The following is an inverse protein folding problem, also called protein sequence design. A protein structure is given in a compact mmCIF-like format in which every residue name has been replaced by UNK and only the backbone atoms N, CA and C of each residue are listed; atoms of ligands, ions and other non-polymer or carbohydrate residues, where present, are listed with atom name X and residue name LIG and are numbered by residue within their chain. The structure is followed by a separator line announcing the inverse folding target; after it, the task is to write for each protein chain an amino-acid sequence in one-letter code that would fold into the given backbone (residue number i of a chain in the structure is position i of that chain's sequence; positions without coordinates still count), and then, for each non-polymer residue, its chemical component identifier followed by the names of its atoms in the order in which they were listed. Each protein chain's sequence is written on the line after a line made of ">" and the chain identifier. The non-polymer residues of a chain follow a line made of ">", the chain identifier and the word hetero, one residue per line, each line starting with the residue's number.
data_IF_687912955098
#
_entry.id   IF_687912955098
#
_cell.length_a   1.000
_cell.length_b   1.000
_cell.length_c   1.000
_cell.angle_alpha   90.00
_cell.angle_beta   90.00
_cell.angle_gamma   90.00
#
_symmetry.space_group_name_H-M   'P 1'
#
loop_
_entity.id
_entity.type
_entity.pdbx_description
1 polymer ?
#
# COMPACT_ATOMS: atom_id res chain seq x y z
N UNK A 1 -14.59 11.67 -5.71
CA UNK A 1 -13.70 13.03 -6.19
C UNK A 1 -14.63 13.87 -6.85
N UNK A 2 -15.21 13.37 -7.60
CA UNK A 2 -16.42 14.28 -8.49
C UNK A 2 -17.41 15.33 -7.62
N UNK A 3 -17.39 14.21 -6.38
CA UNK A 3 -18.53 14.63 -5.88
C UNK A 3 -18.21 15.81 -4.43
N UNK A 4 -16.96 16.12 -4.01
CA UNK A 4 -16.78 16.80 -3.30
C UNK A 4 -15.81 18.34 -4.00
N UNK A 5 -16.83 19.32 -3.16
CA UNK A 5 -15.87 20.46 -3.46
C UNK A 5 -14.87 20.74 -2.92
N UNK A 6 -14.24 21.66 -4.37
CA UNK A 6 -12.89 22.03 -4.69
C UNK A 6 -11.85 22.19 -3.45
N UNK A 7 -12.57 22.95 -2.18
CA UNK A 7 -11.97 23.14 -1.19
C UNK A 7 -11.88 22.22 -0.09
N UNK A 8 -12.68 21.53 -0.13
CA UNK A 8 -12.78 20.34 0.62
C UNK A 8 -12.35 18.84 0.26
N UNK A 9 -11.80 18.76 -0.95
CA UNK A 9 -11.15 17.55 -1.63
C UNK A 9 -10.21 16.55 -0.73
N UNK A 10 -9.20 17.77 -0.82
CA UNK A 10 -8.30 17.04 0.02
C UNK A 10 -8.76 16.45 1.52
N UNK A 11 -9.45 16.58 2.37
CA UNK A 11 -10.29 16.60 3.51
C UNK A 11 -11.00 15.11 3.10
N UNK A 12 -11.45 15.24 1.76
CA UNK A 12 -12.42 14.05 1.51
C UNK A 12 -11.34 12.69 0.74
N UNK A 13 -10.31 13.10 0.48
CA UNK A 13 -9.15 12.33 0.38
C UNK A 13 -8.38 11.61 1.54
N UNK A 14 -8.40 12.41 2.30
CA UNK A 14 -7.60 12.08 3.78
C UNK A 14 -8.47 11.28 4.49
N UNK A 15 -9.93 11.62 4.22
CA UNK A 15 -10.90 10.44 5.30
C UNK A 15 -10.21 8.95 4.32
N UNK A 16 -10.51 9.37 2.92
CA UNK A 16 -10.68 8.25 2.50
C UNK A 16 -9.47 7.56 2.73
N UNK A 17 -8.46 7.58 2.64
CA UNK A 17 -7.39 7.26 2.32
C UNK A 17 -6.68 6.42 4.14
N UNK A 18 -7.27 7.00 5.11
CA UNK A 18 -7.41 6.76 6.00
C UNK A 18 -8.47 5.75 6.98
N UNK A 19 -9.37 5.95 6.12
CA UNK A 19 -10.28 4.62 6.62
C UNK A 19 -10.05 3.19 5.52
N UNK A 20 -9.07 3.30 4.30
CA UNK A 20 -8.06 2.50 3.34
C UNK A 20 -7.52 1.92 4.20
N UNK A 21 -6.48 2.87 5.09
CA UNK A 21 -5.42 1.93 5.97
C UNK A 21 -5.45 1.47 7.61
N UNK A 22 -6.70 1.72 8.26
CA UNK A 22 -7.84 1.52 8.88
C UNK A 22 -7.49 -0.04 9.35
N UNK A 23 -8.34 -0.13 7.78
CA UNK A 23 -8.70 -1.43 7.40
C UNK A 23 -7.56 -2.52 7.33
N UNK A 24 -6.46 -1.99 6.27
CA UNK A 24 -5.21 -2.60 6.51
C UNK A 24 -5.01 -2.69 7.98
N UNK A 25 -4.81 -2.02 8.72
CA UNK A 25 -4.28 -2.49 9.70
C UNK A 25 -5.18 -3.25 10.88
N UNK A 26 -6.73 -2.54 10.87
CA UNK A 26 -7.37 -3.81 11.89
C UNK A 26 -7.57 -5.29 11.50
N UNK A 27 -7.61 -5.35 10.04
CA UNK A 27 -7.58 -6.63 9.41
C UNK A 27 -7.22 -8.20 10.30
N UNK A 28 -5.55 -7.54 10.15
CA UNK A 28 -4.44 -8.65 10.46
C UNK A 28 -4.71 -8.67 11.95
N UNK A 29 -5.26 -7.78 12.82
CA UNK A 29 -5.31 -7.47 14.48
C UNK A 29 -6.69 -8.38 14.53
N UNK A 30 -7.72 -8.16 13.88
CA UNK A 30 -8.66 -9.01 14.31
C UNK A 30 -8.26 -10.47 14.08
N UNK A 31 -8.06 -11.23 12.82
CA UNK A 31 -7.24 -12.21 12.73
C UNK A 31 -6.05 -13.07 13.80
N UNK A 32 -5.45 -11.71 14.34
CA UNK A 32 -4.72 -12.02 15.64
C UNK A 32 -5.61 -12.81 16.76
N UNK A 33 -6.39 -12.30 16.82
CA UNK A 33 -7.45 -12.47 18.00
C UNK A 33 -8.53 -13.85 17.80
N UNK A 34 -8.83 -14.09 16.53
CA UNK A 34 -10.17 -15.38 16.19
C UNK A 34 -9.17 -16.85 15.49
N UNK A 35 -7.82 -16.22 15.22
CA UNK A 35 -6.84 -17.19 14.37
C UNK A 35 -7.63 -17.55 13.27
N UNK A 36 -6.63 -18.75 13.13
CA UNK A 36 -6.91 -19.56 11.37
C UNK A 36 -7.85 -20.74 11.30
N UNK A 37 -8.59 -21.26 12.87
CA UNK A 37 -8.49 -22.85 12.55
C UNK A 37 -10.40 -22.53 12.59
N UNK A 38 -10.75 -23.41 12.19
CA UNK A 38 -12.23 -23.54 11.53
C UNK A 38 -13.45 -22.47 10.48
N UNK A 39 -14.39 -22.40 10.99
CA UNK A 39 -15.27 -21.12 9.69
C UNK A 39 -15.06 -19.94 10.73
N UNK A 40 -14.75 -19.22 11.97
CA UNK A 40 -15.00 -18.32 11.90
C UNK A 40 -13.97 -17.30 11.55
N UNK A 41 -13.14 -17.18 11.17
CA UNK A 41 -12.82 -16.13 10.26
C UNK A 41 -13.18 -15.56 8.83
N UNK A 42 -13.71 -17.11 8.39
CA UNK A 42 -14.81 -16.81 7.40
C UNK A 42 -16.26 -15.87 7.54
N UNK A 43 -16.92 -16.61 8.64
CA UNK A 43 -17.94 -15.93 8.78
C UNK A 43 -17.64 -14.69 9.25
N UNK A 44 -16.69 -14.23 10.28
CA UNK A 44 -16.34 -12.84 10.75
C UNK A 44 -15.94 -11.82 9.78
N UNK A 45 -14.99 -12.68 8.08
CA UNK A 45 -14.88 -11.89 7.30
C UNK A 45 -16.67 -11.42 6.21
N UNK A 46 -17.14 -12.33 5.99
CA UNK A 46 -18.18 -12.54 5.39
C UNK A 46 -19.48 -10.97 6.02
N UNK A 47 -19.31 -11.07 7.71
CA UNK A 47 -20.24 -10.15 8.62
C UNK A 47 -19.87 -8.76 8.38
N UNK A 48 -18.21 -8.57 7.84
CA UNK A 48 -17.68 -7.10 7.43
C UNK A 48 -18.09 -6.61 6.58
N UNK A 49 -17.93 -7.65 5.19
CA UNK A 49 -18.57 -7.46 3.69
C UNK A 49 -19.85 -6.98 4.25
N UNK A 50 -20.80 -7.96 4.49
CA UNK A 50 -22.30 -7.35 4.35
C UNK A 50 -22.42 -6.27 4.94
N UNK A 51 -22.10 -5.50 6.40
CA UNK A 51 -21.86 -4.24 7.11
C UNK A 51 -21.44 -3.19 6.42
N UNK A 52 -19.95 -3.35 5.22
CA UNK A 52 -19.64 -2.62 4.09
C UNK A 52 -20.75 -2.51 2.88
N UNK A 53 -21.85 -3.31 2.66
CA UNK A 53 -22.53 -3.18 2.11
C UNK A 53 -23.76 -1.93 2.10
N UNK A 54 -23.75 -1.83 3.33
CA UNK A 54 -25.22 -0.70 3.81
C UNK A 54 -24.57 0.50 2.92
N UNK A 55 -23.59 0.95 3.13
CA UNK A 55 -23.47 2.47 2.88
C UNK A 55 -22.96 2.37 1.28
N UNK A 56 -22.85 1.64 0.78
CA UNK A 56 -23.37 1.46 -0.84
C UNK A 56 -24.54 1.19 -1.27
N UNK A 57 -25.38 0.68 -0.65
CA UNK A 57 -27.03 0.79 -0.72
C UNK A 57 -27.51 1.77 -0.52
N UNK A 58 -27.21 2.96 0.28
CA UNK A 58 -27.84 3.79 0.54
C UNK A 58 -27.42 4.91 -0.67
N UNK A 59 -26.15 5.15 -0.58
CA UNK A 59 -25.28 5.64 -1.65
C UNK A 59 -25.92 5.66 -3.41
N UNK A 60 -26.64 4.40 -3.29
CA UNK A 60 -26.22 3.86 -4.95
C UNK A 60 -27.21 4.92 -5.80
N UNK A 61 -28.33 5.68 -5.48
CA UNK A 61 -29.08 7.02 -5.92
C UNK A 61 -28.33 7.96 -5.85
N UNK A 62 -27.24 7.96 -5.25
CA UNK A 62 -26.34 9.52 -5.60
C UNK A 62 -25.32 9.05 -6.74
N UNK A 63 -24.69 8.07 -7.48
CA UNK A 63 -23.73 7.90 -8.46
C UNK A 63 -23.70 8.32 -9.18
N UNK A 64 -22.58 9.02 -9.19
CA UNK A 64 -22.07 10.73 -10.09
C UNK A 64 -21.95 9.64 -11.52
N UNK A 65 -22.54 10.39 -12.62
CA UNK A 65 -22.71 10.54 -14.37
C UNK A 65 -21.20 10.39 -14.64
N UNK A 66 -21.18 9.64 -15.31
CA UNK A 66 -19.53 9.78 -15.86
C UNK A 66 -19.60 10.56 -17.46
N UNK A 67 -19.36 11.34 -17.79
CA UNK A 67 -19.16 12.04 -19.25
C UNK A 67 -18.06 11.26 -20.21
N UNK A 68 -18.69 10.44 -20.77
CA UNK A 68 -17.86 9.29 -22.28
C UNK A 68 -17.04 10.83 -22.72
N UNK A 69 -15.82 10.98 -22.47
CA UNK A 69 -15.18 11.76 -22.74
C UNK A 69 -14.50 11.02 -24.33
N UNK A 70 -13.15 11.58 -25.03
CA UNK A 70 -12.42 11.38 -26.18
C UNK A 70 -11.30 10.21 -25.01
N UNK A 71 -11.44 8.88 -25.76
CA UNK A 71 -9.85 8.17 -25.21
C UNK A 71 -8.83 8.90 -25.27
N UNK A 72 -7.98 9.37 -24.53
CA UNK A 72 -6.64 9.59 -24.95
C UNK A 72 -6.11 8.35 -24.62
N UNK A 73 -4.62 8.10 -25.30
CA UNK A 73 -4.20 6.59 -24.94
C UNK A 73 -3.39 7.08 -23.57
N UNK A 74 -3.75 5.78 -22.45
CA UNK A 74 -2.34 5.45 -21.49
C UNK A 74 -1.17 4.93 -21.47
N UNK A 75 -1.10 4.51 -22.19
CA UNK A 75 0.26 3.95 -22.05
C UNK A 75 1.37 4.87 -22.45
N UNK A 76 1.37 5.71 -23.37
CA UNK A 76 2.10 6.79 -23.29
C UNK A 76 2.98 7.81 -22.05
N UNK A 77 2.48 7.38 -21.21
CA UNK A 77 2.79 8.17 -20.12
C UNK A 77 3.23 7.69 -18.82
N UNK A 78 3.20 5.89 -19.21
CA UNK A 78 4.13 5.00 -18.58
C UNK A 78 5.60 6.06 -18.33
N UNK A 79 5.99 6.27 -19.78
CA UNK A 79 7.34 6.74 -20.08
C UNK A 79 7.55 7.97 -19.69
N UNK A 80 6.28 9.06 -19.97
CA UNK A 80 6.38 10.15 -20.28
C UNK A 80 6.89 10.91 -18.43
N UNK A 81 5.97 9.85 -17.78
CA UNK A 81 5.87 10.59 -15.83
C UNK A 81 6.36 9.16 -15.37
N UNK A 82 8.05 9.10 -15.48
CA UNK A 82 8.44 7.27 -15.27
C UNK A 82 8.49 7.02 -13.64
N UNK A 83 9.37 8.59 -13.11
CA UNK A 83 9.28 8.89 -11.83
C UNK A 83 8.08 8.45 -10.65
N UNK A 84 6.47 8.65 -11.14
CA UNK A 84 5.80 8.73 -10.74
C UNK A 84 5.20 6.89 -11.16
N UNK A 85 5.25 6.27 -12.23
CA UNK A 85 4.77 5.27 -12.82
C UNK A 85 5.75 3.91 -11.81
N UNK A 86 7.16 4.38 -11.56
CA UNK A 86 7.83 3.43 -11.05
C UNK A 86 7.80 3.21 -9.93
N UNK A 87 7.41 4.10 -9.51
CA UNK A 87 7.47 4.40 -7.36
C UNK A 87 6.21 3.91 -7.45
N UNK A 88 5.32 3.64 -8.03
CA UNK A 88 3.79 2.82 -7.65
C UNK A 88 3.91 1.49 -8.40
N UNK A 89 4.65 0.86 -9.29
CA UNK A 89 5.33 -0.53 -9.22
C UNK A 89 5.26 -0.85 -8.28
N UNK A 90 6.55 -0.05 -8.15
CA UNK A 90 7.64 -0.73 -6.51
C UNK A 90 7.02 -0.85 -5.07
N UNK A 91 5.50 0.01 -5.40
CA UNK A 91 4.69 0.13 -4.43
C UNK A 91 3.80 -1.32 -4.24
N UNK A 92 3.24 -1.20 -5.55
CA UNK A 92 1.96 -2.17 -5.88
C UNK A 92 3.26 -3.64 -5.42
N UNK A 93 4.23 -4.33 -5.91
CA UNK A 93 4.59 -5.34 -5.32
C UNK A 93 5.22 -5.13 -4.34
N UNK A 94 5.52 -4.70 -3.57
CA UNK A 94 6.13 -4.48 -2.00
C UNK A 94 5.06 -4.74 -1.11
N UNK A 95 3.95 -3.65 -1.40
CA UNK A 95 2.85 -4.01 -0.27
C UNK A 95 2.05 -5.04 -0.69
N UNK A 96 1.47 -5.83 -1.83
CA UNK A 96 0.85 -6.83 -1.88
C UNK A 96 1.93 -8.03 -1.42
N UNK A 97 3.37 -8.54 -2.23
CA UNK A 97 4.04 -9.70 -1.96
C UNK A 97 4.35 -9.07 -0.21
N UNK A 98 4.32 -7.89 0.19
CA UNK A 98 4.61 -7.93 1.56
C UNK A 98 3.45 -8.61 2.51
N UNK A 99 2.09 -7.67 2.01
CA UNK A 99 0.93 -8.10 3.15
C UNK A 99 0.87 -9.84 2.91
N UNK A 100 0.61 -10.41 1.16
CA UNK A 100 0.29 -11.74 1.40
C UNK A 100 1.03 -12.65 1.65
N UNK A 101 2.53 -12.64 1.64
CA UNK A 101 3.35 -13.96 2.08
C UNK A 101 3.77 -13.37 3.82
N UNK A 102 3.05 -12.28 4.08
CA UNK A 102 4.53 -11.99 5.56
C UNK A 102 4.01 -13.11 6.36
N UNK A 103 2.43 -13.85 6.44
CA UNK A 103 1.64 -14.46 7.34
C UNK A 103 2.90 -16.00 7.21
N UNK A 104 3.25 -16.37 6.15
CA UNK A 104 3.78 -17.37 5.84
C UNK A 104 5.23 -17.20 6.62
N UNK A 105 6.03 -16.24 5.70
CA UNK A 105 7.36 -15.71 6.27
C UNK A 105 7.52 -15.76 7.79
N UNK A 106 6.20 -15.14 8.70
CA UNK A 106 6.65 -15.07 10.29
C UNK A 106 6.37 -16.78 10.77
N UNK A 107 5.68 -17.35 10.03
CA UNK A 107 5.95 -18.73 10.60
C UNK A 107 7.09 -19.53 10.35
N UNK A 108 7.77 -19.65 9.07
CA UNK A 108 8.76 -19.81 8.49
C UNK A 108 10.27 -19.39 9.77
N UNK A 109 9.60 -17.99 10.22
CA UNK A 109 11.17 -17.39 11.38
C UNK A 109 10.44 -18.21 12.66
N UNK A 110 9.12 -18.32 12.96
CA UNK A 110 8.99 -19.70 14.16
C UNK A 110 7.99 -18.63 15.10
N UNK A 111 7.87 -17.62 14.43
CA UNK A 111 6.17 -16.63 15.26
C UNK A 111 4.99 -17.59 15.05
N UNK A 112 4.23 -17.47 16.31
CA UNK A 112 2.92 -17.98 15.74
C UNK A 112 2.27 -17.31 15.09
N UNK A 113 1.37 -17.65 14.22
CA UNK A 113 0.06 -17.01 13.74
C UNK A 113 -0.01 -15.79 14.37
N UNK A 114 -0.31 -15.68 15.46
CA UNK A 114 -1.19 -14.56 16.05
C UNK A 114 0.07 -13.49 15.96
N UNK A 115 1.00 -13.39 16.75
CA UNK A 115 2.47 -12.84 16.78
C UNK A 115 3.09 -12.07 15.12
N UNK A 116 2.49 -13.15 14.30
CA UNK A 116 2.69 -12.61 12.88
C UNK A 116 1.62 -11.43 12.25
N UNK A 117 0.42 -12.00 12.45
CA UNK A 117 -0.66 -11.10 12.16
C UNK A 117 -0.40 -9.50 12.92
N UNK A 118 -0.15 -9.77 14.24
CA UNK A 118 0.50 -8.20 15.35
C UNK A 118 1.20 -7.54 14.38
N UNK A 119 2.61 -8.17 14.23
CA UNK A 119 3.80 -7.56 13.24
C UNK A 119 2.91 -7.01 12.07
N UNK A 120 1.64 -7.59 11.06
CA UNK A 120 1.73 -7.12 9.72
C UNK A 120 0.55 -5.83 10.26
N UNK A 121 -0.08 -5.98 11.48
CA UNK A 121 -0.58 -4.34 12.42
C UNK A 121 0.16 -3.52 12.26
N UNK A 122 1.46 -3.70 12.71
CA UNK A 122 2.46 -2.25 12.55
C UNK A 122 2.65 -2.21 11.46
N UNK A 123 2.61 -2.89 10.31
CA UNK A 123 3.02 -2.23 9.34
C UNK A 123 1.52 -1.38 8.45
N UNK A 124 0.64 -1.97 8.85
CA UNK A 124 -0.63 -0.98 8.94
C UNK A 124 -1.11 0.54 9.71
N UNK A 125 -0.68 -0.12 10.66
CA UNK A 125 -0.28 1.52 11.50
C UNK A 125 0.52 2.54 11.51
N UNK A 126 1.64 1.75 10.94
CA UNK A 126 2.55 2.76 10.09
C UNK A 126 1.95 3.27 9.00
N UNK A 127 1.31 2.53 8.56
CA UNK A 127 0.86 3.45 7.06
C UNK A 127 0.07 4.60 7.74
N UNK A 128 -0.92 3.90 8.17
CA UNK A 128 -2.14 5.05 8.77
C UNK A 128 -1.32 6.23 9.31
N UNK A 129 -0.55 6.02 10.23
CA UNK A 129 -0.19 7.19 11.07
C UNK A 129 0.81 8.02 9.90
N UNK A 130 1.78 7.51 9.15
CA UNK A 130 2.47 7.94 8.31
C UNK A 130 2.25 9.06 7.33
N UNK A 131 0.76 8.62 6.67
CA UNK A 131 0.72 9.68 5.89
C UNK A 131 0.20 10.73 5.69
N UNK A 132 -0.31 11.57 7.06
CA UNK A 132 -0.67 12.62 7.36
C UNK A 132 0.55 13.27 7.21
N UNK A 133 1.92 13.34 8.26
CA UNK A 133 3.06 13.41 7.55
C UNK A 133 3.44 13.86 6.51
N UNK A 134 3.65 12.85 5.74
CA UNK A 134 4.32 12.62 4.08
C UNK A 134 3.51 12.94 3.41
N UNK A 135 2.29 13.80 3.71
CA UNK A 135 1.32 14.50 2.74
C UNK A 135 1.88 16.07 3.07
N UNK A 136 2.03 16.65 4.11
CA UNK A 136 2.66 17.28 4.51
C UNK A 136 3.73 17.71 4.07
N UNK A 137 4.49 17.12 4.26
CA UNK A 137 6.00 17.25 3.80
C UNK A 137 6.25 16.93 2.02
N UNK A 138 5.17 16.22 1.84
CA UNK A 138 5.33 16.33 0.09
C UNK A 138 4.83 17.88 -0.24
N UNK A 139 3.63 18.12 0.22
CA UNK A 139 3.51 19.74 -0.31
C UNK A 139 4.16 20.75 0.13
N UNK A 140 5.45 20.98 1.13
CA UNK A 140 6.55 21.90 1.33
C UNK A 140 7.81 21.86 0.85
N UNK A 141 7.80 20.53 0.31
CA UNK A 141 9.33 20.54 -0.58
C UNK A 141 9.01 20.70 -2.22
N UNK A 142 9.80 21.43 -2.74
CA UNK A 142 9.88 22.01 -4.45
C UNK A 142 10.04 20.20 -5.02
N UNK A 143 10.75 19.75 -4.74
CA UNK A 143 11.00 18.65 -5.90
C UNK A 143 10.76 17.15 -4.63
N UNK A 144 9.53 16.52 -5.30
CA UNK A 144 8.87 15.45 -4.75
C UNK A 144 9.95 14.22 -5.19
N UNK A 145 10.65 14.33 -5.99
CA UNK A 145 11.62 12.94 -6.24
C UNK A 145 12.44 12.38 -5.59
N UNK A 146 12.83 13.76 -4.69
CA UNK A 146 13.73 13.30 -3.19
C UNK A 146 13.01 13.10 -2.15
N UNK A 147 11.87 13.01 -1.71
CA UNK A 147 11.00 12.63 -1.24
C UNK A 147 10.77 10.90 -1.44
N UNK A 148 10.27 10.81 -2.67
CA UNK A 148 9.97 9.51 -2.73
C UNK A 148 11.77 8.84 -3.10
N UNK A 149 12.75 8.91 -3.90
CA UNK A 149 14.04 8.46 -2.89
C UNK A 149 14.01 8.63 -2.11
N UNK A 150 13.74 9.04 -1.04
CA UNK A 150 14.19 8.85 1.00
C UNK A 150 13.26 7.82 1.05
N UNK A 151 12.06 7.89 0.24
CA UNK A 151 10.72 6.51 0.95
C UNK A 151 11.53 5.51 0.31
N UNK A 152 12.21 5.35 -0.88
CA UNK A 152 13.07 3.83 -1.80
C UNK A 152 13.93 3.34 -0.86
N UNK A 153 14.86 4.29 -0.32
CA UNK A 153 15.95 4.56 0.47
C UNK A 153 15.51 3.62 1.86
N UNK A 154 14.43 4.10 2.62
CA UNK A 154 14.11 3.61 3.66
C UNK A 154 13.41 2.43 3.68
N UNK A 155 12.95 1.89 2.55
CA UNK A 155 12.38 0.80 2.43
C UNK A 155 13.61 -0.08 1.87
N UNK A 156 14.16 0.21 1.13
CA UNK A 156 15.36 -0.78 1.11
C UNK A 156 16.10 -1.18 2.05
N UNK A 157 16.87 -0.33 3.14
CA UNK A 157 17.13 -0.26 4.49
C UNK A 157 16.55 -1.01 5.45
N UNK A 158 14.86 -1.06 5.72
CA UNK A 158 14.25 -1.84 6.11
C UNK A 158 13.66 -3.06 6.02
N UNK A 159 14.23 -2.86 4.79
CA UNK A 159 14.36 -5.04 4.26
C UNK A 159 15.94 -5.67 4.19
N UNK A 160 16.81 -4.89 4.18
CA UNK A 160 17.91 -4.89 4.30
C UNK A 160 18.28 -5.45 5.93
N UNK A 161 17.73 -4.54 6.83
CA UNK A 161 17.81 -4.50 8.19
C UNK A 161 17.10 -6.21 8.90
N UNK A 162 16.04 -6.27 8.07
CA UNK A 162 14.72 -7.54 8.60
C UNK A 162 15.40 -8.61 8.74
N UNK A 163 16.34 -9.27 8.16
CA UNK A 163 16.76 -10.59 8.54
C UNK A 163 17.77 -10.64 10.05
N UNK A 164 18.53 -9.66 10.55
CA UNK A 164 19.00 -9.63 11.49
C UNK A 164 18.33 -8.95 12.93
N UNK A 165 16.98 -9.22 12.52
CA UNK A 165 15.64 -8.59 13.46
C UNK A 165 14.61 -10.07 13.70
N UNK A 166 14.79 -11.17 12.82
CA UNK A 166 14.22 -11.71 12.94
C UNK A 166 13.72 -12.58 13.77
N UNK A 167 14.94 -12.82 14.80
CA UNK A 167 14.64 -13.40 16.52
C UNK A 167 14.08 -12.16 17.53
N UNK A 168 14.07 -11.43 17.15
CA UNK A 168 13.33 -10.12 17.78
C UNK A 168 12.36 -9.18 18.07
N UNK A 169 11.26 -10.23 18.10
CA UNK A 169 9.66 -9.43 17.84
C UNK A 169 9.45 -7.59 18.16
N UNK A 170 10.03 -7.22 19.46
CA UNK A 170 9.77 -5.33 19.60
C UNK A 170 10.42 -4.75 18.56
N UNK A 171 11.52 -5.43 18.28
CA UNK A 171 12.34 -4.62 17.01
C UNK A 171 12.30 -4.62 15.69
N UNK A 172 11.55 -5.65 15.64
CA UNK A 172 11.37 -6.03 14.18
C UNK A 172 9.51 -5.34 14.17
N UNK A 173 8.87 -5.24 15.31
CA UNK A 173 7.51 -4.24 14.78
C UNK A 173 7.67 -2.73 14.93
N UNK A 174 8.57 -2.53 15.49
CA UNK A 174 8.89 -0.94 15.21
C UNK A 174 10.01 -0.43 13.65
N UNK A 175 10.32 -1.28 13.31
CA UNK A 175 11.33 -1.40 11.92
C UNK A 175 10.05 -1.32 11.05
N UNK A 176 9.34 -2.74 11.25
CA UNK A 176 7.90 -2.62 9.91
C UNK A 176 6.42 -1.76 10.08
N UNK A 177 6.63 -0.88 11.55
CA UNK A 177 5.83 0.23 11.66
C UNK A 177 6.42 1.45 10.73
N UNK A 178 7.44 1.92 10.88
CA UNK A 178 8.58 2.67 10.32
C UNK A 178 8.60 2.21 8.89
N UNK A 179 9.06 1.40 8.44
CA UNK A 179 8.93 1.46 6.83
C UNK A 179 7.47 0.93 5.97
N UNK A 180 6.39 0.58 7.41
CA UNK A 180 5.02 0.47 6.18
C UNK A 180 4.48 2.08 6.18
N UNK A 181 4.95 2.75 7.08
CA UNK A 181 4.62 4.49 6.97
C UNK A 181 5.42 5.07 6.05
N UNK A 182 6.61 4.93 6.11
CA UNK A 182 7.29 5.70 4.75
C UNK A 182 7.29 5.20 3.42
N UNK A 183 7.03 3.81 3.53
CA UNK A 183 6.70 3.14 2.18
C UNK A 183 5.61 3.66 1.79
N UNK A 184 4.59 3.67 2.12
CA UNK A 184 3.14 4.10 1.69
C UNK A 184 3.51 5.75 1.11
N UNK A 185 4.65 6.03 1.03
CA UNK A 185 4.91 7.58 0.69
C UNK A 185 5.09 7.17 -1.37
N UNK A 186 5.57 5.84 -1.21
CA UNK A 186 5.79 5.53 -2.84
C UNK A 186 4.38 6.21 -3.50
N UNK A 187 3.13 5.13 -2.96
CA UNK A 187 2.34 6.02 -3.50
C UNK A 187 1.33 7.11 -3.45
N UNK A 188 1.35 8.10 -2.05
CA UNK A 188 1.06 9.32 -1.64
C UNK A 188 1.75 10.24 -2.75
N UNK A 189 2.73 10.27 -2.48
CA UNK A 189 3.92 11.50 -3.22
C UNK A 189 4.02 11.05 -4.41
N UNK A 190 3.99 9.60 -5.22
CA UNK A 190 3.84 9.42 -6.46
C UNK A 190 2.37 10.24 -7.01
N UNK A 191 1.44 9.85 -6.41
CA UNK A 191 0.27 10.54 -7.06
C UNK A 191 0.10 12.07 -6.88
N UNK A 192 0.82 12.47 -5.70
CA UNK A 192 0.74 14.41 -5.67
C UNK A 192 1.88 14.47 -6.79
N UNK A 193 3.49 13.98 -7.03
CA UNK A 193 4.37 14.49 -8.11
C UNK A 193 3.10 14.32 -9.75
N UNK A 194 2.64 13.53 -9.57
CA UNK A 194 1.42 13.43 -11.26
C UNK A 194 0.85 14.41 -11.10
N UNK A 195 0.44 14.96 -10.05
CA UNK A 195 -1.19 16.10 -9.95
C UNK A 195 -0.20 17.00 -10.35
N UNK A 196 1.22 17.54 -9.87
CA UNK A 196 1.50 18.71 -10.27
C UNK A 196 2.60 18.79 -11.68
N UNK A 197 2.49 17.55 -12.25
CA UNK A 197 3.03 17.83 -13.72
C UNK A 197 2.20 17.95 -14.99
N UNK A 198 0.89 17.29 -14.40
CA UNK A 198 -0.40 17.14 -15.71
C UNK A 198 -1.18 17.34 -15.31
N UNK A 199 -2.45 18.36 -16.32
CA UNK A 199 -3.78 18.70 -15.95
C UNK A 199 -4.54 18.24 -16.66
N UNK A 200 -6.05 18.51 -16.39
CA UNK A 200 -6.70 17.67 -17.30
C UNK A 200 -6.96 16.80 -17.67
N UNK A 201 -7.35 16.21 -19.10
CA UNK A 201 -6.80 14.77 -19.93
C UNK A 201 -5.61 14.24 -19.91
N UNK A 202 -4.81 14.77 -19.63
CA UNK A 202 -3.42 14.09 -19.22
C UNK A 202 -3.10 13.87 -18.41
N UNK A 203 -3.81 14.28 -17.34
CA UNK A 203 -3.61 14.05 -15.67
C UNK A 203 -4.57 12.63 -15.86
N UNK A 204 -5.53 12.65 -16.50
CA UNK A 204 -6.80 11.90 -16.08
C UNK A 204 -5.91 10.32 -16.88
N UNK A 205 -5.60 10.33 -17.73
CA UNK A 205 -4.25 9.28 -18.66
C UNK A 205 -3.61 8.47 -17.93
N UNK A 206 -2.15 9.95 -17.61
CA UNK A 206 -0.86 9.76 -16.44
C UNK A 206 -2.13 8.98 -15.11
N UNK A 207 -3.21 9.41 -14.81
CA UNK A 207 -3.24 8.16 -13.31
C UNK A 207 -4.02 7.01 -13.95
N UNK A 208 -4.02 6.64 -15.20
CA UNK A 208 -4.46 5.33 -15.39
C UNK A 208 -3.35 4.49 -16.12
N UNK A 209 -2.43 5.42 -16.28
CA UNK A 209 -1.05 4.55 -16.08
C UNK A 209 -0.58 4.20 -14.59
N UNK A 210 -0.75 4.87 -14.22
CA UNK A 210 -0.50 4.55 -12.78
C UNK A 210 -1.17 3.98 -11.89
N UNK A 211 -2.28 3.56 -12.14
CA UNK A 211 -2.95 2.13 -11.47
C UNK A 211 -2.77 0.70 -11.92
N UNK A 212 -2.36 1.63 -14.11
CA UNK A 212 -1.73 -0.13 -14.38
C UNK A 212 -0.50 -0.26 -13.89
N UNK A 213 0.63 0.39 -13.78
CA UNK A 213 1.61 -0.07 -13.27
C UNK A 213 1.46 -0.51 -11.84
N UNK A 214 0.96 0.24 -11.22
CA UNK A 214 0.25 -0.50 -10.02
C UNK A 214 -0.23 -1.70 -9.54
N UNK A 215 -0.92 -2.05 -10.88
CA UNK A 215 -1.34 -3.62 -11.00
C UNK A 215 -0.54 -4.46 -11.51
N UNK A 216 0.33 -4.04 -12.17
CA UNK A 216 1.94 -4.78 -12.48
C UNK A 216 2.38 -5.26 -11.36
N UNK A 217 2.51 -3.89 -10.46
CA UNK A 217 3.30 -4.08 -9.37
C UNK A 217 2.62 -5.24 -8.61
N UNK A 218 1.29 -5.21 -8.01
CA UNK A 218 0.47 -6.27 -7.17
C UNK A 218 0.62 -7.56 -8.20
N UNK A 219 0.61 -7.48 -8.94
CA UNK A 219 0.59 -8.73 -9.57
C UNK A 219 2.28 -9.63 -9.86
N UNK A 220 3.17 -9.23 -9.72
CA UNK A 220 4.62 -9.48 -9.56
C UNK A 220 5.23 -9.75 -8.34
N UNK A 221 5.08 -9.16 -7.31
CA UNK A 221 4.97 -9.08 -5.59
C UNK A 221 5.31 -10.01 -5.45
N UNK A 222 3.98 -10.59 -5.30
CA UNK A 222 3.78 -12.00 -4.46
C UNK A 222 4.09 -13.01 -5.30
N UNK A 223 4.53 -13.11 -6.55
CA UNK A 223 5.38 -14.16 -7.35
C UNK A 223 6.91 -14.16 -6.96
N UNK A 224 7.39 -13.40 -7.16
CA UNK A 224 8.71 -13.04 -6.94
C UNK A 224 8.98 -13.17 -5.23
N UNK A 225 8.29 -12.74 -4.51
CA UNK A 225 8.54 -12.88 -3.46
C UNK A 225 8.39 -14.27 -3.17
N UNK A 226 7.54 -15.03 -3.61
CA UNK A 226 7.41 -16.70 -3.13
C UNK A 226 8.33 -17.27 -3.44
N UNK A 227 8.92 -17.02 -5.11
CA UNK A 227 9.74 -18.03 -5.19
C UNK A 227 11.37 -17.32 -4.85
N UNK A 228 11.29 -16.47 -3.92
CA UNK A 228 12.60 -15.74 -2.87
C UNK A 228 12.42 -16.77 -2.04
N UNK A 229 11.77 -16.53 -1.44
CA UNK A 229 11.08 -17.40 -0.09
C UNK A 229 11.74 -19.28 -0.44
N UNK A 230 11.30 -19.45 -1.88
CA UNK A 230 11.16 -20.89 -2.16
C UNK A 230 12.87 -21.05 -2.05
N UNK A 231 13.18 -20.01 -2.97
CA UNK A 231 15.31 -20.52 -2.89
C UNK A 231 15.89 -20.20 -2.04
N UNK A 232 16.17 -19.22 -1.21
CA UNK A 232 16.61 -18.69 0.04
C UNK A 232 16.05 -18.99 1.45
N UNK A 233 14.66 -19.51 1.94
CA UNK A 233 14.35 -19.56 3.14
C UNK A 233 13.39 -18.42 3.62
N UNK A 234 13.73 -18.31 4.90
CA UNK A 234 12.74 -16.88 5.36
C UNK A 234 13.67 -15.81 5.23
N UNK A 235 14.68 -15.79 4.74
CA UNK A 235 15.74 -14.86 4.36
C UNK A 235 14.93 -14.08 2.65
N UNK A 236 14.68 -15.53 2.21
CA UNK A 236 13.81 -14.74 0.40
C UNK A 236 12.73 -13.63 0.67
N UNK A 237 12.16 -13.77 1.85
CA UNK A 237 11.47 -12.41 2.00
C UNK A 237 11.98 -10.94 2.01
N UNK A 238 12.73 -10.69 2.73
CA UNK A 238 13.11 -9.64 3.02
C UNK A 238 13.84 -9.19 1.67
N UNK A 239 15.32 -9.72 1.65
CA UNK A 239 15.68 -10.06 -0.05
C UNK A 239 15.08 -9.73 -1.60
N UNK A 240 14.24 -10.25 -1.23
CA UNK A 240 13.15 -10.48 -2.45
C UNK A 240 12.58 -8.76 -2.55
N UNK A 241 11.58 -8.36 -1.60
CA UNK A 241 11.17 -7.37 -1.43
C UNK A 241 12.65 -6.06 -1.70
N UNK A 242 13.47 -6.09 -0.96
CA UNK A 242 14.69 -5.09 -1.47
C UNK A 242 14.80 -4.98 -2.90
N UNK A 243 15.01 -6.06 -3.68
CA UNK A 243 15.33 -5.86 -5.01
C UNK A 243 14.21 -5.09 -5.88
N UNK A 244 12.98 -4.95 -5.06
CA UNK A 244 12.28 -3.81 -5.92
C UNK A 244 12.32 -2.21 -5.55
N UNK A 245 13.26 -2.11 -4.22
CA UNK A 245 13.71 -0.75 -4.43
C UNK A 245 14.83 -0.15 -4.70
#
# INVERSE_FOLDING_TARGET
>A
NASAPPEKRGLVLGIYSTSLSLGFALGPWLFSKIGSTGGLPFYVGFAIIMVALIPVLVAWRDSPNFEEGEHVPFLPFIFAVPTATMAVFVFGAVETGGFALFPVFGTRVGYSEADAALLLTMIGLGNMLMQIPLGIVSDRISDRRKLLLFCATTGLIGMMALPYLMQHWYFMAGILFLWGGVVAGLYTVGLAHLGSELTGRELASANAAFIFCYAIGMLAGPQLVGIGMDAMGPKGFPMTLGIFF
#
